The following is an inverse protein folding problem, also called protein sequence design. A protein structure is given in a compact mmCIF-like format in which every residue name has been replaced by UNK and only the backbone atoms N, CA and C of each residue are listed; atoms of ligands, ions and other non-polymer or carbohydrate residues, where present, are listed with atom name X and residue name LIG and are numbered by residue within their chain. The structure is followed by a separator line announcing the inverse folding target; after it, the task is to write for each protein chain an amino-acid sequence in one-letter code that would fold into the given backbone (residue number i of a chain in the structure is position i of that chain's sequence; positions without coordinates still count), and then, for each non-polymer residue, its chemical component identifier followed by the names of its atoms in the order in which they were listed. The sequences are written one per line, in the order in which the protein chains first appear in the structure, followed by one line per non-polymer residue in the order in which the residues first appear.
data_IF_167235572058
#
_entry.id   IF_167235572058
#
_cell.length_a   1.000
_cell.length_b   1.000
_cell.length_c   1.000
_cell.angle_alpha   90.00
_cell.angle_beta   90.00
_cell.angle_gamma   90.00
#
_symmetry.space_group_name_H-M   'P 1'
#
loop_
_entity.id
_entity.type
_entity.pdbx_description
1 polymer ?
#
# COMPACT_ATOMS: atom_id res chain seq x y z
N UNK A 1 8.29 6.92 25.56
CA UNK A 1 7.87 6.33 24.48
C UNK A 1 7.83 4.63 24.72
N UNK A 2 9.19 3.58 25.17
CA UNK A 2 8.80 2.43 25.61
C UNK A 2 7.77 2.12 26.26
N UNK A 3 7.55 2.50 27.67
CA UNK A 3 6.93 2.42 28.26
C UNK A 3 4.80 2.11 27.85
N UNK A 4 4.98 3.05 26.98
CA UNK A 4 3.67 2.77 26.34
C UNK A 4 3.16 1.38 25.68
N UNK A 5 4.51 0.65 25.40
CA UNK A 5 4.23 -0.90 25.11
C UNK A 5 4.33 -2.35 25.37
N UNK A 6 4.56 -1.82 27.16
CA UNK A 6 4.73 -2.77 28.36
C UNK A 6 3.86 -3.61 28.02
N UNK A 7 2.24 -3.59 27.69
CA UNK A 7 1.12 -4.03 27.66
C UNK A 7 1.05 -5.37 26.27
N UNK A 8 1.76 -4.52 25.24
CA UNK A 8 1.08 -5.58 23.83
C UNK A 8 2.70 -6.78 23.67
N UNK A 9 2.00 -7.75 23.87
CA UNK A 9 2.27 -9.11 23.17
C UNK A 9 2.92 -8.85 21.74
N UNK A 10 3.66 -9.66 21.35
CA UNK A 10 4.54 -9.99 20.20
C UNK A 10 3.64 -9.70 18.91
N UNK A 11 3.50 -8.57 18.39
CA UNK A 11 2.42 -8.18 17.41
C UNK A 11 3.46 -7.56 15.63
N UNK A 12 3.27 -8.04 14.82
CA UNK A 12 3.56 -7.18 13.81
C UNK A 12 2.41 -6.21 13.38
N UNK A 13 2.85 -5.07 13.26
CA UNK A 13 1.44 -3.74 12.40
C UNK A 13 2.46 -3.44 11.24
N UNK A 14 1.34 -4.09 10.26
CA UNK A 14 1.13 -4.13 8.73
C UNK A 14 0.07 -2.82 8.01
N UNK A 15 0.86 -2.07 7.73
CA UNK A 15 -0.05 -0.50 6.97
C UNK A 15 -0.35 -1.20 5.38
N UNK A 16 -1.33 -1.23 4.94
CA UNK A 16 -1.68 -2.26 4.31
C UNK A 16 -1.71 -1.02 2.63
N UNK A 17 -1.96 0.19 2.77
CA UNK A 17 -1.96 0.72 1.19
C UNK A 17 -0.26 1.78 1.50
N UNK A 18 -0.28 1.89 0.39
CA UNK A 18 1.04 3.00 -0.14
C UNK A 18 1.16 3.20 -1.70
N UNK A 19 2.38 4.22 -1.53
CA UNK A 19 2.63 4.09 -3.14
C UNK A 19 3.76 3.60 -3.35
N UNK A 20 3.47 3.46 -4.77
CA UNK A 20 5.21 3.55 -5.56
C UNK A 20 5.10 4.09 -6.93
N UNK A 21 6.05 4.97 -6.41
CA UNK A 21 6.86 6.42 -7.27
C UNK A 21 7.17 5.82 -8.29
N UNK A 22 7.63 6.05 -9.40
CA UNK A 22 8.32 5.71 -10.63
C UNK A 22 9.08 6.87 -11.48
N UNK A 23 9.81 7.53 -11.02
CA UNK A 23 10.15 8.59 -11.20
C UNK A 23 10.58 8.61 -12.90
N UNK A 24 10.96 8.06 -13.63
CA UNK A 24 11.15 8.01 -14.98
C UNK A 24 10.01 7.92 -15.68
N UNK A 25 8.87 7.93 -15.04
CA UNK A 25 7.42 7.80 -15.72
C UNK A 25 6.79 9.08 -15.51
N UNK A 26 7.07 9.34 -14.31
CA UNK A 26 6.64 10.31 -13.25
C UNK A 26 5.17 9.65 -12.96
N UNK A 27 5.33 8.19 -12.65
CA UNK A 27 3.69 7.72 -12.25
C UNK A 27 3.69 6.89 -11.02
N UNK A 28 2.55 7.70 -10.43
CA UNK A 28 2.25 7.25 -8.96
C UNK A 28 1.51 5.92 -8.97
N UNK A 29 1.17 4.95 -8.33
CA UNK A 29 0.88 3.84 -7.98
C UNK A 29 0.49 3.24 -7.16
N UNK A 30 -1.08 3.07 -6.56
CA UNK A 30 -1.64 2.53 -5.15
C UNK A 30 -1.36 1.37 -5.17
N UNK A 31 -0.78 0.79 -4.15
CA UNK A 31 -0.37 -0.46 -3.80
C UNK A 31 -1.26 -0.49 -2.55
N UNK A 32 -1.55 -2.20 -2.70
CA UNK A 32 -2.40 -3.04 -1.36
C UNK A 32 -1.67 -4.19 -1.15
N UNK A 33 -0.59 -4.31 -0.07
CA UNK A 33 0.11 -5.38 0.41
C UNK A 33 -0.02 -5.76 2.08
N UNK A 34 -0.72 -6.91 1.87
CA UNK A 34 -1.21 -7.53 3.04
C UNK A 34 0.25 -8.07 3.64
N UNK A 35 1.51 -8.19 3.04
CA UNK A 35 2.63 -8.64 3.31
C UNK A 35 3.11 -7.18 3.08
N UNK A 36 3.44 -5.92 3.31
CA UNK A 36 4.15 -4.68 3.50
C UNK A 36 5.60 -4.95 3.63
N UNK A 37 6.69 -4.95 2.67
CA UNK A 37 8.16 -4.61 2.85
C UNK A 37 8.53 -4.20 4.18
N UNK A 38 7.58 -2.68 4.86
CA UNK A 38 7.44 -1.42 5.74
C UNK A 38 6.72 -2.04 7.40
N UNK A 39 6.89 -3.27 7.54
CA UNK A 39 6.47 -4.33 8.53
C UNK A 39 7.01 -3.59 9.41
N UNK A 40 6.41 -2.77 10.73
CA UNK A 40 7.16 -2.52 12.04
C UNK A 40 6.47 -3.73 12.98
N UNK A 41 7.88 -4.15 13.54
CA UNK A 41 7.46 -4.90 14.82
C UNK A 41 7.58 -4.35 16.27
N UNK A 42 6.62 -4.51 17.01
CA UNK A 42 6.25 -4.33 18.65
C UNK A 42 6.87 -5.06 19.33
N UNK A 43 7.52 -5.37 20.19
CA UNK A 43 7.91 -6.19 21.31
C UNK A 43 7.96 -5.32 22.70
N UNK A 44 8.02 -6.08 23.72
CA UNK A 44 8.25 -5.52 25.06
C UNK A 44 9.51 -6.08 25.72
N UNK A 45 10.58 -4.87 26.08
CA UNK A 45 11.66 -5.50 26.34
C UNK A 45 11.79 -6.60 27.29
N UNK A 46 12.32 -7.26 27.33
CA UNK A 46 12.54 -8.60 28.69
C UNK A 46 14.29 -9.16 28.17
N UNK A 47 14.43 -9.46 29.30
CA UNK A 47 15.82 -9.95 29.78
C UNK A 47 15.93 -11.56 28.92
N UNK A 48 15.43 -12.23 28.33
CA UNK A 48 15.22 -12.82 27.32
C UNK A 48 15.24 -12.85 25.68
N UNK A 49 15.33 -11.95 25.72
CA UNK A 49 15.48 -11.42 24.21
C UNK A 49 15.72 -12.47 23.34
N UNK A 50 14.41 -12.86 22.52
CA UNK A 50 14.75 -14.00 21.49
C UNK A 50 14.18 -13.37 19.79
N UNK A 51 15.65 -13.42 19.31
CA UNK A 51 15.38 -12.93 17.81
C UNK A 51 15.09 -14.07 17.04
N UNK A 52 13.63 -13.96 16.40
CA UNK A 52 12.63 -15.00 16.05
C UNK A 52 13.39 -14.58 14.14
N UNK A 53 14.21 -15.91 13.87
CA UNK A 53 14.46 -15.45 12.17
C UNK A 53 13.24 -16.23 11.61
N UNK A 54 12.90 -14.97 10.48
CA UNK A 54 11.52 -15.44 9.77
C UNK A 54 12.21 -15.35 8.15
N UNK A 55 12.34 -16.55 7.91
CA UNK A 55 13.02 -16.80 6.54
C UNK A 55 12.16 -16.29 5.57
N UNK A 56 11.19 -15.32 5.73
CA UNK A 56 10.49 -14.55 4.33
C UNK A 56 9.06 -13.90 5.22
N UNK A 57 8.87 -12.63 4.20
CA UNK A 57 7.88 -12.01 4.19
C UNK A 57 6.73 -12.56 4.33
N UNK A 58 6.12 -13.70 3.87
CA UNK A 58 4.57 -14.48 3.48
C UNK A 58 4.96 -15.25 4.59
N UNK A 59 5.77 -15.34 5.69
CA UNK A 59 5.25 -15.74 7.33
C UNK A 59 4.97 -15.54 8.02
N UNK A 60 4.60 -14.04 7.66
CA UNK A 60 3.89 -13.15 8.76
C UNK A 60 2.58 -12.93 9.22
N UNK A 61 2.30 -13.73 8.10
CA UNK A 61 0.35 -14.37 8.51
C UNK A 61 0.37 -15.35 9.53
N UNK A 62 1.65 -16.17 10.27
CA UNK A 62 1.85 -17.33 11.00
C UNK A 62 1.90 -16.78 12.52
N UNK A 63 1.66 -15.42 12.27
CA UNK A 63 2.29 -14.74 14.08
C UNK A 63 0.99 -13.39 14.04
N UNK A 64 0.51 -12.84 15.36
CA UNK A 64 -0.31 -12.27 15.48
C UNK A 64 0.23 -10.65 14.44
N UNK A 65 -1.16 -10.21 13.97
CA UNK A 65 -0.60 -9.46 12.72
C UNK A 65 -1.66 -7.90 12.75
N UNK A 66 -1.41 -6.70 12.80
CA UNK A 66 -2.34 -5.94 12.86
C UNK A 66 -2.34 -5.40 11.53
N UNK A 67 -3.72 -5.44 11.26
CA UNK A 67 -3.51 -5.22 9.38
C UNK A 67 -4.46 -3.07 9.82
N UNK A 68 -3.32 -2.29 9.38
CA UNK A 68 -4.37 -1.03 9.74
C UNK A 68 -4.23 -0.11 8.33
N UNK A 69 -5.60 -0.53 8.07
CA UNK A 69 -6.50 0.27 6.95
C UNK A 69 -6.37 1.51 7.13
N UNK A 70 -5.82 2.23 6.55
CA UNK A 70 -5.25 4.00 6.78
C UNK A 70 -5.45 4.33 5.24
N UNK A 71 -5.37 5.74 5.02
CA UNK A 71 -4.80 6.24 3.93
C UNK A 71 -2.94 5.65 3.99
N UNK A 72 -2.96 6.02 2.43
CA UNK A 72 -1.55 5.43 2.09
C UNK A 72 -0.22 6.24 2.75
N UNK A 73 0.31 5.11 3.53
CA UNK A 73 1.45 5.56 4.75
C UNK A 73 2.79 5.23 4.71
N UNK A 74 2.65 4.93 3.67
CA UNK A 74 4.52 4.87 3.04
C UNK A 74 4.52 4.77 1.58
N UNK A 75 5.76 5.12 0.99
CA UNK A 75 6.16 5.62 -0.35
C UNK A 75 7.08 4.55 -0.50
N UNK A 76 7.17 3.69 -1.89
CA UNK A 76 8.38 3.61 -2.34
C UNK A 76 8.64 4.43 -3.39
N UNK A 77 9.74 4.58 -3.77
CA UNK A 77 10.26 5.27 -5.09
C UNK A 77 11.32 4.40 -5.71
N UNK A 78 11.21 4.43 -6.76
CA UNK A 78 11.80 3.18 -7.73
C UNK A 78 12.64 4.12 -8.58
N UNK A 79 13.76 4.32 -8.94
CA UNK A 79 14.52 4.88 -9.98
C UNK A 79 14.80 3.18 -10.58
N UNK A 80 14.93 3.31 -12.33
CA UNK A 80 14.95 2.27 -13.12
C UNK A 80 14.03 1.00 -13.27
N UNK A 81 14.93 0.28 -14.49
CA UNK A 81 13.72 -1.23 -14.31
C UNK A 81 14.43 -2.07 -13.29
N UNK A 82 13.13 -2.48 -12.39
CA UNK A 82 13.52 -3.78 -11.81
C UNK A 82 12.57 -4.17 -11.57
N UNK A 83 12.33 -5.93 -11.49
CA UNK A 83 11.42 -6.79 -11.40
C UNK A 83 10.11 -6.41 -10.73
N UNK A 84 10.65 -6.39 -9.40
CA UNK A 84 9.58 -5.98 -8.28
C UNK A 84 8.94 -4.82 -8.37
N UNK A 85 9.60 -3.60 -8.85
CA UNK A 85 8.86 -2.55 -9.26
C UNK A 85 8.03 -2.63 -10.70
N UNK A 86 8.21 -3.53 -11.75
CA UNK A 86 7.54 -3.76 -13.08
C UNK A 86 6.33 -4.75 -12.86
N UNK A 87 6.59 -5.90 -11.93
CA UNK A 87 5.73 -6.73 -12.17
C UNK A 87 5.24 -6.92 -10.62
N UNK A 88 4.58 -5.59 -10.51
CA UNK A 88 3.74 -5.86 -9.54
C UNK A 88 1.98 -6.09 -9.67
N UNK A 89 1.04 -7.19 -9.42
CA UNK A 89 -0.15 -7.89 -9.13
C UNK A 89 -1.03 -6.85 -8.45
N UNK A 90 -0.46 -5.62 -7.98
CA UNK A 90 -1.23 -4.59 -7.05
C UNK A 90 -1.48 -3.63 -7.56
N UNK A 91 -0.74 -2.92 -8.62
CA UNK A 91 -0.82 -1.85 -9.01
C UNK A 91 -1.85 -1.09 -9.23
N UNK A 92 -2.55 -0.18 -8.91
CA UNK A 92 -3.87 0.65 -9.38
C UNK A 92 -3.01 2.38 -9.69
N UNK A 93 -2.81 2.81 -10.75
CA UNK A 93 -2.41 4.23 -11.19
C UNK A 93 -3.02 5.15 -10.31
N UNK A 94 -2.71 6.32 -9.75
CA UNK A 94 -3.28 7.44 -8.89
C UNK A 94 -2.93 9.01 -9.99
N UNK A 95 -3.47 9.42 -9.63
CA UNK A 95 -3.26 11.13 -10.28
C UNK A 95 -1.64 11.81 -9.26
N UNK A 96 -0.86 12.36 -9.82
CA UNK A 96 0.66 12.23 -9.13
C UNK A 96 0.57 13.44 -8.07
N UNK A 97 -0.55 14.07 -8.03
CA UNK A 97 -1.06 15.28 -7.17
C UNK A 97 -1.38 14.64 -5.94
N UNK A 98 -1.78 13.37 -5.74
CA UNK A 98 -2.36 12.42 -4.36
C UNK A 98 -0.82 12.14 -3.59
N UNK A 99 0.16 12.24 -4.23
CA UNK A 99 1.38 12.42 -3.38
C UNK A 99 1.36 13.54 -2.15
N UNK A 100 1.27 14.77 -2.78
CA UNK A 100 1.10 15.65 -2.30
C UNK A 100 0.70 15.83 -1.14
N UNK A 101 -1.17 15.24 -0.95
CA UNK A 101 -1.70 15.18 -0.41
C UNK A 101 -2.06 14.22 1.16
N UNK A 102 -0.70 13.51 0.81
CA UNK A 102 -0.49 12.49 1.58
C UNK A 102 0.67 12.15 2.45
N UNK A 103 1.50 12.90 2.05
CA UNK A 103 2.97 13.35 2.39
C UNK A 103 3.59 14.56 1.87
N UNK A 104 4.64 14.83 3.05
CA UNK A 104 4.85 16.30 2.51
C UNK A 104 6.27 15.70 1.79
N UNK A 105 6.20 16.41 1.13
CA UNK A 105 7.14 16.02 -0.39
C UNK A 105 7.80 17.39 -0.91
N UNK A 106 8.69 17.78 -0.97
CA UNK A 106 9.19 18.99 -1.88
C UNK A 106 9.83 18.64 -3.62
N UNK A 107 8.43 18.44 -3.87
CA UNK A 107 8.19 18.00 -5.21
C UNK A 107 7.21 18.98 -6.43
N UNK A 108 7.72 19.35 -7.40
CA UNK A 108 6.79 20.31 -8.40
C UNK A 108 6.13 19.15 -8.96
N UNK A 109 4.82 19.45 -8.92
CA UNK A 109 3.41 18.70 -9.19
C UNK A 109 3.43 19.40 -10.59
N UNK A 110 3.04 18.64 -11.93
CA UNK A 110 2.48 18.98 -12.87
C UNK A 110 1.18 19.68 -12.82
N UNK A 111 0.54 20.93 -13.31
CA UNK A 111 -0.52 21.42 -13.04
C UNK A 111 -1.53 20.43 -14.22
N UNK A 112 -2.63 19.57 -13.42
CA UNK A 112 -2.78 18.43 -14.22
C UNK A 112 -4.45 19.45 -14.32
N UNK A 113 -5.71 19.12 -15.32
CA UNK A 113 -7.11 19.84 -15.46
C UNK A 113 -7.81 18.69 -14.96
N UNK A 114 -8.94 18.41 -14.42
CA UNK A 114 -9.61 17.84 -14.02
C UNK A 114 -9.90 16.63 -15.64
N UNK A 115 -10.21 17.19 -16.59
CA UNK A 115 -9.96 16.46 -18.24
C UNK A 115 -9.37 15.87 -18.27
N UNK A 116 -7.96 16.26 -18.01
CA UNK A 116 -6.59 15.76 -18.21
C UNK A 116 -6.69 14.24 -17.25
N UNK A 117 -6.39 14.63 -15.97
CA UNK A 117 -6.84 13.34 -15.19
C UNK A 117 -8.00 12.36 -16.06
N UNK A 118 -9.37 12.89 -16.38
CA UNK A 118 -10.18 11.74 -16.40
C UNK A 118 -9.76 11.04 -18.06
N UNK A 119 -9.40 11.68 -18.56
CA UNK A 119 -8.89 10.80 -19.89
C UNK A 119 -7.62 10.25 -19.12
N UNK A 120 -6.97 10.48 -18.54
CA UNK A 120 -5.89 9.56 -18.12
C UNK A 120 -6.29 8.47 -17.61
N UNK A 121 -7.05 8.62 -16.22
CA UNK A 121 -8.20 7.62 -15.78
C UNK A 121 -8.84 6.13 -16.50
N UNK A 122 -9.47 7.10 -17.74
CA UNK A 122 -9.76 6.16 -18.91
C UNK A 122 -8.86 5.11 -19.28
N UNK A 123 -7.63 6.04 -19.81
CA UNK A 123 -6.63 5.10 -20.49
C UNK A 123 -5.75 4.11 -19.61
N UNK A 124 -6.15 4.10 -18.16
CA UNK A 124 -5.21 3.38 -17.39
C UNK A 124 -6.33 2.11 -17.08
N UNK A 125 -7.56 2.41 -16.70
CA UNK A 125 -8.62 1.04 -16.87
C UNK A 125 -8.70 0.68 -17.94
N UNK A 126 -8.47 0.96 -19.35
CA UNK A 126 -8.39 0.55 -20.58
C UNK A 126 -7.58 -0.20 -20.60
N UNK A 127 -6.18 -0.03 -20.16
CA UNK A 127 -4.92 -0.42 -20.40
C UNK A 127 -5.13 -2.07 -19.08
N UNK A 128 -5.95 -2.03 -18.01
CA UNK A 128 -6.00 -2.86 -17.38
C UNK A 128 -6.72 -4.03 -17.78
N UNK A 129 -7.97 -3.31 -18.65
CA UNK A 129 -8.92 -4.80 -18.67
C UNK A 129 -8.20 -5.54 -20.47
N UNK A 130 -7.60 -4.31 -21.54
CA UNK A 130 -6.29 -5.22 -21.91
C UNK A 130 -5.51 -6.09 -21.91
N UNK A 131 -4.78 -5.91 -20.54
CA UNK A 131 -3.45 -6.45 -20.03
C UNK A 131 -3.90 -7.96 -20.24
N UNK A 132 -2.72 -8.52 -20.65
CA UNK A 132 -2.77 -10.24 -21.07
C UNK A 132 -1.73 -11.16 -19.73
N UNK A 133 -1.40 -10.48 -19.07
CA UNK A 133 -0.61 -10.70 -18.09
C UNK A 133 -1.17 -11.79 -17.11
N UNK A 134 -0.43 -12.70 -17.05
CA UNK A 134 -0.66 -14.13 -15.98
C UNK A 134 -1.55 -13.75 -14.78
N UNK A 135 -1.15 -13.05 -14.44
CA UNK A 135 -1.86 -12.28 -12.98
C UNK A 135 -2.64 -11.86 -12.73
N UNK A 136 -3.15 -11.01 -14.09
CA UNK A 136 -4.53 -10.24 -14.12
C UNK A 136 -5.72 -10.98 -14.60
N UNK A 137 -5.83 -11.92 -13.59
CA UNK A 137 -7.35 -12.41 -13.25
C UNK A 137 -8.36 -11.63 -13.39
N UNK A 138 -9.76 -11.83 -13.74
CA UNK A 138 -11.17 -11.19 -13.12
C UNK A 138 -10.74 -10.22 -12.10
N UNK A 139 -11.19 -10.95 -10.68
CA UNK A 139 -10.83 -10.28 -9.32
C UNK A 139 -9.81 -9.45 -9.26
N UNK A 140 -8.60 -9.25 -9.69
CA UNK A 140 -7.40 -8.48 -9.85
C UNK A 140 -7.64 -7.23 -10.84
N UNK A 141 -8.18 -7.49 -12.20
CA UNK A 141 -8.62 -6.43 -12.50
C UNK A 141 -9.92 -5.62 -11.95
N UNK A 142 -10.79 -5.97 -11.55
CA UNK A 142 -11.80 -5.49 -10.97
C UNK A 142 -11.28 -4.75 -9.80
N UNK A 143 -10.39 -5.43 -9.04
CA UNK A 143 -9.70 -4.72 -7.68
C UNK A 143 -8.91 -3.31 -7.99
N UNK A 144 -8.24 -3.54 -9.17
CA UNK A 144 -7.24 -2.23 -10.26
C UNK A 144 -8.49 -1.30 -10.14
N UNK A 145 -9.09 -1.41 -10.87
CA UNK A 145 -10.01 -0.60 -11.54
C UNK A 145 -10.98 0.20 -10.42
N UNK A 146 -11.46 -0.55 -9.26
CA UNK A 146 -11.75 -0.03 -8.31
C UNK A 146 -11.13 1.08 -7.38
N UNK A 147 -9.64 0.75 -7.62
CA UNK A 147 -8.85 1.37 -6.70
C UNK A 147 -8.30 2.56 -7.58
N UNK A 148 -8.37 2.68 -9.12
CA UNK A 148 -8.05 3.61 -9.53
C UNK A 148 -9.01 4.67 -9.33
N UNK A 149 -10.50 4.41 -9.97
CA UNK A 149 -11.92 4.90 -9.60
C UNK A 149 -12.19 5.76 -8.18
N UNK A 150 -12.09 5.04 -6.71
CA UNK A 150 -12.25 5.24 -5.65
C UNK A 150 -11.76 4.70 -4.73
N UNK A 151 -10.46 4.92 -4.57
CA UNK A 151 -9.50 3.67 -3.12
C UNK A 151 -10.13 4.27 -1.87
N UNK A 152 -10.80 5.41 -1.63
CA UNK A 152 -11.30 5.42 -0.81
C UNK A 152 -12.30 4.37 -0.45
N UNK A 153 -13.26 4.22 -1.27
CA UNK A 153 -14.15 2.94 -0.95
C UNK A 153 -13.53 1.76 -0.88
N UNK A 154 -12.30 1.24 -1.77
CA UNK A 154 -12.18 -0.07 -1.36
C UNK A 154 -11.38 -0.10 -0.24
N UNK A 155 -10.94 1.39 0.17
CA UNK A 155 -10.44 1.33 2.11
C UNK A 155 -11.44 1.02 2.81
N UNK A 156 -12.67 1.16 2.45
CA UNK A 156 -13.84 1.28 3.72
C UNK A 156 -14.32 -0.32 3.63
N UNK A 157 -14.66 -0.97 2.50
CA UNK A 157 -14.47 -2.57 2.05
C UNK A 157 -13.23 -2.85 3.17
N UNK A 158 -12.12 -2.51 2.75
CA UNK A 158 -11.13 -3.27 3.58
C UNK A 158 -11.56 -3.43 5.55
N UNK A 159 -12.14 -2.25 5.77
CA UNK A 159 -12.31 -2.15 7.28
C UNK A 159 -13.07 -3.25 7.69
N UNK A 160 -14.48 -3.18 6.77
CA UNK A 160 -15.28 -4.14 7.21
C UNK A 160 -14.68 -5.42 7.14
N UNK A 161 -14.05 -6.11 6.04
CA UNK A 161 -13.48 -6.94 5.92
C UNK A 161 -12.40 -7.51 7.05
N UNK A 162 -11.43 -6.77 7.32
CA UNK A 162 -10.58 -7.26 8.70
C UNK A 162 -10.79 -6.87 9.73
N UNK A 163 -12.42 -6.57 9.65
CA UNK A 163 -12.55 -6.38 11.48
C UNK A 163 -11.99 -5.22 11.98
N UNK A 164 -11.33 -4.71 11.55
CA UNK A 164 -10.53 -3.15 11.94
C UNK A 164 -10.93 -2.56 13.23
N UNK A 165 -11.61 -2.42 14.16
CA UNK A 165 -12.12 -2.19 15.14
C UNK A 165 -11.02 -0.69 15.17
N UNK A 166 -12.41 0.70 15.42
CA UNK A 166 -11.63 1.67 15.56
C UNK A 166 -10.78 2.38 16.83
N UNK A 167 -9.79 0.94 17.03
CA UNK A 167 -8.42 1.87 18.15
C UNK A 167 -7.96 3.25 17.44
N UNK A 168 -8.42 3.89 17.40
CA UNK A 168 -7.66 5.39 17.23
C UNK A 168 -7.06 5.99 17.79
N UNK A 169 -5.81 5.06 17.97
CA UNK A 169 -4.68 5.59 18.13
C UNK A 169 -4.12 6.94 18.60
N UNK A 170 -4.94 7.55 19.48
CA UNK A 170 -4.29 8.89 19.27
C UNK A 170 -3.22 8.94 19.93
#
# INVERSE_FOLDING_TARGET
MQAQFRQQEFEFVNFLFGYLYRTNEQKLYLREWLTSPFHSLIESYNDDFKTVLEYGHTQVNKHNNCQIVAEPLWLMVAHGNNVRTNFDVSAAWQPINRLGSNFAVDLDFPKSSKLKVFKRMAAEIYSVLRSKKEWDTPKVKIRKISNIISPSAVRVLRRIKFNVSNQAYR
#
